data_IF_286966303842
#
_entry.id   IF_286966303842
#
_cell.length_a   1.000
_cell.length_b   1.000
_cell.length_c   1.000
_cell.angle_alpha   90.00
_cell.angle_beta   90.00
_cell.angle_gamma   90.00
#
_symmetry.space_group_name_H-M   'P 1'
#
loop_
_entity.id
_entity.type
_entity.pdbx_description
1 polymer ?
#
# COMPACT_ATOMS: atom_id res chain seq x y z
N UNK A 1 -0.70 18.95 13.10
CA UNK A 1 -2.57 18.97 13.62
C UNK A 1 -2.73 18.22 13.33
N UNK A 2 -3.57 17.56 14.30
CA UNK A 2 -4.30 16.23 14.39
C UNK A 2 -5.67 16.01 13.63
N UNK A 3 -5.79 15.43 12.96
CA UNK A 3 -7.23 15.62 11.93
C UNK A 3 -8.05 14.26 12.33
N UNK A 4 -9.39 14.31 12.52
CA UNK A 4 -9.78 13.39 12.57
C UNK A 4 -9.94 12.41 11.04
N UNK A 5 -9.89 10.95 11.30
CA UNK A 5 -9.28 10.01 9.79
C UNK A 5 -10.05 10.51 8.83
N UNK A 6 -11.13 10.16 8.95
CA UNK A 6 -12.48 11.20 7.50
C UNK A 6 -11.48 12.49 6.74
N UNK A 7 -11.71 13.69 7.93
CA UNK A 7 -11.08 14.85 7.96
C UNK A 7 -9.45 14.75 7.17
N UNK A 8 -8.75 14.20 7.33
CA UNK A 8 -7.74 14.08 7.24
C UNK A 8 -7.14 13.11 5.71
N UNK A 9 -8.11 12.21 5.68
CA UNK A 9 -8.47 10.93 4.14
C UNK A 9 -8.36 12.45 3.29
N UNK A 10 -9.58 13.41 3.48
CA UNK A 10 -10.11 14.15 2.08
C UNK A 10 -9.26 15.16 2.11
N UNK A 11 -8.56 16.19 3.31
CA UNK A 11 -7.46 16.93 3.35
C UNK A 11 -6.36 16.74 2.21
N UNK A 12 -5.85 15.08 2.55
CA UNK A 12 -4.91 14.44 1.59
C UNK A 12 -5.57 14.38 0.25
N UNK A 13 -6.77 14.34 -0.18
CA UNK A 13 -6.97 13.81 -1.29
C UNK A 13 -6.80 15.57 -2.11
N UNK A 14 -7.29 16.70 -1.76
CA UNK A 14 -7.44 17.64 -1.96
C UNK A 14 -6.32 18.31 -1.96
N UNK A 15 -4.83 18.09 -1.54
CA UNK A 15 -3.82 18.22 -1.97
C UNK A 15 -3.53 19.20 -0.46
N UNK A 16 -4.44 19.93 0.18
CA UNK A 16 -4.48 20.94 0.88
C UNK A 16 -3.04 20.53 2.59
N UNK A 17 -2.08 20.16 2.03
CA UNK A 17 -0.96 19.69 3.05
C UNK A 17 -0.01 19.74 2.34
N UNK A 18 1.18 20.07 3.15
CA UNK A 18 2.81 20.07 2.79
C UNK A 18 3.41 19.00 2.67
N UNK A 19 3.37 18.03 4.39
CA UNK A 19 3.65 17.16 4.39
C UNK A 19 2.56 16.15 5.15
N UNK A 20 2.20 14.88 5.34
CA UNK A 20 1.03 14.25 5.38
C UNK A 20 2.09 12.57 5.96
N UNK A 21 1.76 11.84 7.33
CA UNK A 21 1.87 10.87 7.79
C UNK A 21 0.80 9.95 6.59
N UNK A 22 1.46 8.60 5.70
CA UNK A 22 1.05 7.82 5.00
C UNK A 22 1.13 6.66 5.70
N UNK A 23 0.60 5.30 5.54
CA UNK A 23 1.24 4.05 5.52
C UNK A 23 -0.49 3.18 4.51
N UNK A 24 0.32 2.56 3.96
CA UNK A 24 0.03 1.82 2.76
C UNK A 24 0.00 0.06 2.92
N UNK A 25 -1.15 -0.25 3.17
CA UNK A 25 -0.95 -1.99 2.74
C UNK A 25 -1.35 -2.54 1.92
N UNK A 26 -0.36 -3.29 1.41
CA UNK A 26 -1.32 -4.08 -0.42
C UNK A 26 -2.92 -5.03 -0.13
N UNK A 27 -3.28 -4.35 -1.00
CA UNK A 27 -4.83 -4.83 -1.37
C UNK A 27 -4.79 -6.50 -2.12
N UNK A 28 -3.89 -6.76 -2.41
CA UNK A 28 -3.64 -7.89 -3.22
C UNK A 28 -1.90 -8.63 -3.11
N UNK A 29 -1.67 -9.51 -2.67
CA UNK A 29 -0.07 -10.21 -2.44
C UNK A 29 0.78 -9.98 -3.80
N UNK A 30 0.80 -8.55 -4.34
CA UNK A 30 2.08 -8.58 -5.52
C UNK A 30 2.05 -6.63 -5.84
N UNK A 31 3.49 -6.88 -6.11
CA UNK A 31 4.14 -5.31 -6.03
C UNK A 31 3.34 -4.10 -6.61
N UNK A 32 2.42 -4.26 -7.75
CA UNK A 32 1.45 -3.46 -8.11
C UNK A 32 0.43 -3.10 -7.58
N UNK A 33 0.74 -3.61 -6.57
CA UNK A 33 -0.82 -3.42 -5.31
C UNK A 33 -0.28 -1.83 -4.55
N UNK A 34 0.86 -1.79 -4.60
CA UNK A 34 1.85 -0.70 -4.17
C UNK A 34 1.90 0.32 -4.92
N UNK A 35 2.44 0.06 -6.47
CA UNK A 35 2.98 0.88 -7.48
C UNK A 35 1.71 1.58 -8.30
N UNK A 36 0.85 0.82 -8.21
CA UNK A 36 -0.36 1.39 -9.38
C UNK A 36 -0.70 2.42 -8.05
N UNK A 37 -0.54 2.81 -6.93
CA UNK A 37 -1.41 4.30 -6.32
C UNK A 37 -0.05 5.62 -6.60
N UNK A 38 1.02 4.95 -7.51
CA UNK A 38 1.80 6.61 -7.96
C UNK A 38 1.95 6.60 -9.05
N UNK A 39 0.85 5.92 -9.65
CA UNK A 39 0.27 6.28 -11.25
C UNK A 39 -0.09 7.60 -11.04
N UNK A 40 -0.01 8.31 -12.61
CA UNK A 40 -0.10 9.74 -12.25
C UNK A 40 -1.71 9.45 -12.40
N UNK A 41 -2.54 9.05 -13.19
CA UNK A 41 -3.81 9.11 -12.91
C UNK A 41 -4.75 8.22 -11.77
N UNK A 42 -3.76 7.73 -10.93
CA UNK A 42 -4.67 7.04 -10.24
C UNK A 42 -5.18 7.18 -9.02
N UNK A 43 -6.67 7.41 -8.47
CA UNK A 43 -7.57 8.05 -7.96
C UNK A 43 -6.46 8.09 -6.46
N UNK A 44 -6.03 6.94 -5.91
CA UNK A 44 -5.27 6.57 -4.80
C UNK A 44 -3.54 7.66 -4.69
N UNK A 45 -3.58 8.30 -5.95
CA UNK A 45 -2.32 9.16 -5.90
C UNK A 45 -2.56 10.49 -4.80
N UNK A 46 -2.01 10.23 -3.62
CA UNK A 46 -2.66 11.33 -2.13
C UNK A 46 -1.33 11.98 -2.70
N UNK A 47 -0.35 11.59 -2.62
CA UNK A 47 1.01 12.77 -2.95
C UNK A 47 1.28 13.58 -4.36
N UNK A 48 -0.04 12.94 -4.94
CA UNK A 48 -0.29 14.01 -6.15
C UNK A 48 1.16 14.23 -7.13
N UNK A 49 2.32 13.04 -6.84
CA UNK A 49 3.12 12.71 -7.73
C UNK A 49 3.00 12.44 -9.25
N UNK A 50 3.28 13.14 -10.52
CA UNK A 50 3.18 12.81 -12.09
C UNK A 50 4.64 12.65 -12.37
N UNK A 51 4.46 11.50 -13.06
CA UNK A 51 5.92 11.25 -13.94
C UNK A 51 5.34 10.23 -15.35
N UNK A 52 5.28 10.66 -16.23
CA UNK A 52 5.24 9.73 -17.48
C UNK A 52 6.83 8.47 -17.83
N UNK A 53 7.79 9.37 -16.95
CA UNK A 53 8.81 7.52 -16.73
C UNK A 53 8.04 6.41 -15.76
N UNK A 54 7.57 6.74 -14.83
CA UNK A 54 7.02 6.46 -13.84
C UNK A 54 5.50 5.10 -14.39
N UNK A 55 4.86 5.99 -15.48
CA UNK A 55 3.85 5.50 -15.67
C UNK A 55 4.24 4.39 -16.81
N UNK A 56 5.54 5.11 -17.85
CA UNK A 56 5.36 4.34 -19.09
C UNK A 56 6.08 2.80 -18.94
N UNK A 57 6.90 2.82 -17.20
CA UNK A 57 7.30 1.66 -17.06
C UNK A 57 6.34 0.46 -16.31
N UNK A 58 5.72 1.44 -15.61
CA UNK A 58 4.36 0.70 -15.35
C UNK A 58 3.19 -0.10 -15.89
N UNK A 59 3.06 0.95 -17.24
CA UNK A 59 2.70 0.57 -18.40
C UNK A 59 2.91 -0.98 -19.10
N UNK A 60 4.15 -1.13 -19.01
CA UNK A 60 4.84 -2.03 -20.12
C UNK A 60 4.82 -3.29 -18.95
N UNK A 61 4.77 -3.13 -17.44
CA UNK A 61 4.99 -4.47 -16.60
C UNK A 61 3.35 -4.65 -17.33
N UNK A 62 2.01 -4.04 -17.75
CA UNK A 62 1.35 -5.11 -18.28
C UNK A 62 1.25 -6.10 -19.94
N UNK A 63 2.77 -5.52 -20.11
CA UNK A 63 2.75 -6.16 -21.38
C UNK A 63 4.03 -7.25 -21.26
N UNK A 64 4.31 -7.09 -19.79
CA UNK A 64 5.31 -8.16 -19.72
C UNK A 64 5.46 -9.91 -20.04
N UNK A 65 6.11 -10.49 -21.10
CA UNK A 65 5.77 -11.51 -20.55
C UNK A 65 6.09 -12.78 -19.78
N UNK A 66 7.28 -12.54 -18.91
CA UNK A 66 7.77 -13.28 -17.69
C UNK A 66 7.45 -12.61 -16.50
N UNK A 67 7.71 -13.77 -15.75
CA UNK A 67 7.94 -12.94 -14.21
C UNK A 67 9.18 -11.97 -14.15
N UNK A 68 10.15 -12.36 -14.97
CA UNK A 68 11.55 -11.72 -14.34
C UNK A 68 11.46 -10.32 -14.99
N UNK A 69 11.07 -10.17 -16.34
CA UNK A 69 10.44 -9.35 -17.13
C UNK A 69 9.72 -8.09 -16.20
N UNK A 70 8.85 -8.91 -15.92
CA UNK A 70 7.79 -7.93 -14.75
C UNK A 70 8.61 -7.33 -13.53
N UNK A 71 9.16 -8.38 -12.94
CA UNK A 71 10.09 -7.80 -11.67
C UNK A 71 10.87 -6.85 -11.86
N UNK A 72 11.82 -6.96 -12.86
CA UNK A 72 12.94 -6.32 -13.64
C UNK A 72 12.28 -4.45 -13.86
N UNK A 73 10.94 -4.61 -14.62
CA UNK A 73 10.01 -3.44 -14.97
C UNK A 73 9.40 -2.91 -13.44
N UNK A 74 9.46 -3.66 -12.11
CA UNK A 74 9.22 -3.06 -11.09
C UNK A 74 10.55 -2.62 -10.38
N UNK A 75 11.53 -3.23 -10.22
CA UNK A 75 12.62 -2.48 -9.88
C UNK A 75 12.50 -1.42 -10.31
N UNK A 76 12.40 -1.09 -11.76
CA UNK A 76 12.85 0.50 -12.09
C UNK A 76 12.06 1.44 -11.91
N UNK A 77 10.68 0.61 -11.63
CA UNK A 77 9.27 1.77 -11.27
C UNK A 77 9.75 2.51 -10.08
N UNK A 78 10.57 1.39 -8.95
CA UNK A 78 10.76 2.03 -7.82
C UNK A 78 12.16 2.81 -7.86
N UNK A 79 13.22 2.39 -8.62
CA UNK A 79 14.50 3.54 -8.70
C UNK A 79 13.92 4.82 -9.02
N UNK A 80 12.93 4.90 -9.99
CA UNK A 80 12.41 5.86 -10.60
C UNK A 80 11.47 7.13 -9.25
N UNK A 81 10.92 6.10 -8.66
CA UNK A 81 9.83 6.61 -7.63
C UNK A 81 11.38 7.37 -6.31
N UNK A 82 12.19 6.68 -6.13
CA UNK A 82 13.23 7.18 -5.04
C UNK A 82 13.91 7.92 -5.64
N UNK A 83 14.80 7.83 -6.81
CA UNK A 83 15.35 9.31 -8.14
C UNK A 83 14.34 10.79 -7.55
N UNK A 84 13.23 10.65 -7.72
CA UNK A 84 12.45 11.35 -7.55
C UNK A 84 12.11 12.07 -6.35
N UNK A 85 12.17 11.62 -5.20
CA UNK A 85 12.08 11.68 -3.83
C UNK A 85 10.49 11.75 -3.83
N UNK A 86 9.63 10.87 -4.67
CA UNK A 86 8.51 11.05 -4.44
C UNK A 86 7.49 11.18 -3.19
N UNK A 87 8.23 10.44 -2.19
CA UNK A 87 8.01 9.73 -0.73
C UNK A 87 9.42 9.59 0.10
N UNK A 88 8.69 9.66 1.45
CA UNK A 88 10.16 9.46 2.38
C UNK A 88 9.16 7.98 3.13
N UNK A 89 10.46 6.90 2.43
CA UNK A 89 9.81 5.58 3.12
C UNK A 89 10.38 5.29 4.74
N UNK A 90 9.82 5.47 5.65
CA UNK A 90 10.26 4.98 7.18
C UNK A 90 10.54 3.21 7.34
N UNK A 91 9.76 2.69 7.28
CA UNK A 91 10.03 1.68 7.59
C UNK A 91 8.63 0.14 6.71
N UNK A 92 8.73 -1.16 6.87
CA UNK A 92 8.13 -1.99 6.90
C UNK A 92 7.32 -2.53 7.64
N UNK A 93 5.77 -2.64 8.02
CA UNK A 93 4.92 -2.48 9.06
C UNK A 93 5.34 -3.91 9.91
N UNK A 94 5.23 -4.55 10.72
CA UNK A 94 4.85 -5.57 11.61
C UNK A 94 3.39 -5.56 11.82
N UNK A 95 2.53 -6.70 11.88
CA UNK A 95 0.95 -6.56 12.23
C UNK A 95 1.30 -7.22 14.14
N UNK A 96 1.53 -6.31 14.89
CA UNK A 96 1.50 -6.51 16.26
C UNK A 96 -0.04 -5.76 16.61
N UNK A 97 -0.78 -7.00 17.76
CA UNK A 97 -1.93 -6.84 18.35
C UNK A 97 -2.12 -7.78 19.44
N UNK A 98 -2.67 -7.47 20.50
CA UNK A 98 -3.21 -8.42 21.19
C UNK A 98 -4.46 -9.13 20.84
N UNK A 99 -5.03 -10.41 21.45
CA UNK A 99 -5.58 -11.22 20.88
C UNK A 99 -5.76 -12.07 22.41
N UNK A 100 -7.12 -12.05 22.82
CA UNK A 100 -7.38 -12.82 23.78
C UNK A 100 -7.48 -14.34 23.96
N UNK A 101 -7.07 -15.12 25.03
CA UNK A 101 -6.32 -16.60 24.38
C UNK A 101 -7.77 -17.30 24.16
N UNK A 102 -8.91 -17.14 24.61
CA UNK A 102 -9.67 -17.65 23.69
C UNK A 102 -10.61 -17.36 22.76
N UNK A 103 -9.87 -16.35 22.27
CA UNK A 103 -10.56 -16.44 20.42
C UNK A 103 -9.74 -17.25 19.96
N UNK A 104 -10.51 -18.01 19.43
CA UNK A 104 -9.91 -19.13 17.95
C UNK A 104 -9.95 -18.27 16.66
N UNK A 105 -9.22 -19.27 15.68
CA UNK A 105 -9.43 -19.08 14.61
C UNK A 105 -8.62 -17.74 13.83
N UNK A 106 -7.71 -17.01 14.68
CA UNK A 106 -6.94 -15.76 14.47
C UNK A 106 -5.58 -16.54 13.65
N UNK A 107 -5.22 -16.96 12.99
CA UNK A 107 -3.91 -17.26 12.63
C UNK A 107 -2.57 -16.32 12.86
N UNK A 108 -2.78 -14.93 12.30
CA UNK A 108 -1.94 -13.84 12.55
C UNK A 108 -0.76 -14.72 10.99
N UNK A 109 -1.04 -15.03 9.80
CA UNK A 109 -0.72 -15.88 8.84
C UNK A 109 -0.75 -15.04 7.98
N UNK A 110 -2.10 -14.00 7.47
CA UNK A 110 -2.21 -13.59 6.47
C UNK A 110 -1.40 -12.67 6.61
N UNK A 111 -0.69 -12.15 5.66
CA UNK A 111 0.50 -10.89 5.42
C UNK A 111 -0.66 -9.80 5.07
N UNK A 112 -1.97 -10.14 4.63
CA UNK A 112 -2.29 -9.27 4.35
C UNK A 112 -3.01 -8.43 5.64
N UNK A 113 -3.22 -9.29 6.65
CA UNK A 113 -4.46 -9.31 7.76
C UNK A 113 -5.60 -8.97 7.13
N UNK A 114 -6.66 -9.85 6.48
CA UNK A 114 -7.45 -9.88 6.38
C UNK A 114 -8.54 -11.26 7.24
N UNK A 115 -9.08 -10.23 8.13
CA UNK A 115 -10.09 -10.93 9.43
C UNK A 115 -10.99 -10.73 9.10
N UNK A 116 -12.09 -12.14 9.16
CA UNK A 116 -13.20 -12.56 8.62
C UNK A 116 -13.63 -13.22 9.61
N UNK A 117 -14.98 -12.38 10.46
CA UNK A 117 -15.52 -12.78 11.60
C UNK A 117 -15.96 -14.37 11.46
N UNK A 118 -16.81 -14.80 10.30
CA UNK A 118 -16.74 -15.59 9.95
C UNK A 118 -16.12 -17.35 10.58
N UNK A 119 -15.26 -17.46 10.72
CA UNK A 119 -13.63 -17.79 10.69
C UNK A 119 -13.28 -17.95 12.06
N UNK A 120 -13.92 -16.90 13.02
CA UNK A 120 -13.84 -16.92 14.52
C UNK A 120 -14.12 -17.41 15.27
N UNK A 121 -13.89 -17.90 16.24
CA UNK A 121 -15.28 -18.89 17.62
C UNK A 121 -14.63 -18.67 18.77
N UNK A 122 -15.39 -18.50 19.78
CA UNK A 122 -15.21 -18.11 21.01
C UNK A 122 -14.89 -19.46 21.82
N UNK A 123 -13.57 -20.29 22.25
CA UNK A 123 -13.71 -21.14 23.20
C UNK A 123 -13.93 -20.93 24.47
N UNK A 124 -14.73 -21.88 24.96
CA UNK A 124 -15.08 -21.89 26.36
C UNK A 124 -13.92 -21.40 27.18
N UNK A 125 -14.48 -20.39 28.15
CA UNK A 125 -13.71 -19.95 29.01
C UNK A 125 -14.08 -19.34 30.36
#
# INVERSE_FOLDING_TARGET
MNQEWKTFLDTRHQGTYDVSRAGWCADYNEPSSFLNMMLSDSSSNTPHYKSAEFDKLMGNVLTAKTKEERADLYQKAEVQLDKDSAIVPLYYYVNARLVKPYVGGYSGKDPLDNVYDKNLYIIKH
#
